data_IF_200148403909
#
_entry.id   IF_200148403909
#
_cell.length_a   1.000
_cell.length_b   1.000
_cell.length_c   1.000
_cell.angle_alpha   90.00
_cell.angle_beta   90.00
_cell.angle_gamma   90.00
#
_symmetry.space_group_name_H-M   'P 1'
#
loop_
_entity.id
_entity.type
_entity.pdbx_description
1 polymer ?
#
# COMPACT_ATOMS: atom_id res chain seq x y z
N UNK A 1 -8.92 -17.14 -10.06
CA UNK A 1 -7.81 -15.43 -10.17
C UNK A 1 -7.13 -15.35 -8.93
N UNK A 2 -6.05 -14.89 -9.04
CA UNK A 2 -4.93 -14.17 -8.16
C UNK A 2 -5.33 -12.62 -7.65
N UNK A 3 -5.67 -13.06 -6.16
CA UNK A 3 -5.77 -11.71 -5.62
C UNK A 3 -4.89 -11.15 -4.95
N UNK A 4 -4.12 -10.22 -5.06
CA UNK A 4 -2.88 -10.68 -4.13
C UNK A 4 -2.95 -9.17 -3.22
N UNK A 5 -2.54 -9.55 -2.33
CA UNK A 5 -2.54 -8.27 -1.04
C UNK A 5 -0.72 -7.86 -0.67
N UNK A 6 -0.94 -6.84 -0.37
CA UNK A 6 0.72 -6.64 0.25
C UNK A 6 0.41 -5.82 1.73
N UNK A 7 1.55 -6.58 2.51
CA UNK A 7 1.01 -5.46 3.58
C UNK A 7 2.12 -4.42 3.95
N UNK A 8 1.87 -3.29 3.89
CA UNK A 8 2.97 -2.11 3.88
C UNK A 8 2.96 -1.43 5.05
N UNK A 9 4.31 -1.04 5.28
CA UNK A 9 4.55 0.18 6.78
C UNK A 9 4.69 1.69 6.08
N UNK A 10 3.92 2.75 6.96
CA UNK A 10 4.03 3.95 6.39
C UNK A 10 5.44 4.18 6.82
N UNK A 11 6.26 5.00 6.60
CA UNK A 11 7.54 5.17 6.74
C UNK A 11 7.86 6.47 7.34
N UNK A 12 6.57 7.04 7.90
CA UNK A 12 6.40 8.37 8.38
C UNK A 12 5.95 8.13 10.33
N UNK A 13 4.97 7.20 10.04
CA UNK A 13 4.18 6.89 11.78
C UNK A 13 4.65 5.47 12.06
N UNK A 14 4.94 4.55 11.01
CA UNK A 14 5.48 3.29 11.26
C UNK A 14 4.10 2.00 11.43
N UNK A 15 3.06 2.84 10.87
CA UNK A 15 1.85 2.08 10.91
C UNK A 15 1.81 1.21 9.70
N UNK A 16 1.34 -0.43 10.48
CA UNK A 16 1.10 -1.11 9.05
C UNK A 16 0.06 -1.56 8.45
N UNK A 17 -0.54 -1.35 7.21
CA UNK A 17 -1.47 -1.95 6.38
C UNK A 17 -1.49 -2.78 5.06
N UNK A 18 -2.53 -3.24 5.12
CA UNK A 18 -2.88 -4.19 4.30
C UNK A 18 -3.25 -4.02 3.24
N UNK A 19 -3.11 -4.09 2.05
CA UNK A 19 -3.84 -3.26 0.87
C UNK A 19 -3.44 -4.28 -0.53
N UNK A 20 -4.57 -3.88 -1.85
CA UNK A 20 -4.50 -4.63 -2.57
C UNK A 20 -2.89 -4.40 -3.82
N UNK A 21 -2.48 -5.59 -4.05
CA UNK A 21 -1.41 -4.92 -5.42
C UNK A 21 -1.51 -3.95 -6.07
N UNK A 22 -2.32 -4.43 -6.61
CA UNK A 22 -3.60 -3.70 -8.03
C UNK A 22 -4.78 -2.53 -7.80
N UNK A 23 -4.18 -2.36 -6.47
CA UNK A 23 -5.21 -0.89 -6.13
C UNK A 23 -4.85 0.33 -7.28
N UNK A 24 -6.28 0.44 -7.26
CA UNK A 24 -6.27 2.11 -8.65
C UNK A 24 -6.61 3.33 -7.80
N UNK A 25 -6.49 3.10 -6.43
CA UNK A 25 -6.95 4.07 -5.27
C UNK A 25 -5.87 5.20 -4.99
N UNK A 26 -5.39 6.18 -4.38
CA UNK A 26 -4.98 6.70 -3.52
C UNK A 26 -4.85 6.04 -2.07
N UNK A 27 -4.08 5.69 -1.51
CA UNK A 27 -4.05 5.11 -0.07
C UNK A 27 -3.10 6.04 1.13
N UNK A 28 -3.91 6.84 1.91
CA UNK A 28 -3.16 7.60 3.24
C UNK A 28 -3.31 6.94 3.94
N UNK A 29 -2.32 7.76 5.19
CA UNK A 29 -2.13 6.94 6.43
C UNK A 29 -3.18 7.92 6.97
N UNK A 30 -4.12 6.77 8.16
CA UNK A 30 -4.96 7.63 9.04
C UNK A 30 -4.23 8.67 9.94
N UNK A 31 -3.08 7.99 10.13
CA UNK A 31 -2.44 8.72 11.88
C UNK A 31 -1.72 9.75 11.35
N UNK A 32 -0.97 9.92 10.19
CA UNK A 32 0.27 10.98 9.72
C UNK A 32 -0.80 11.70 8.44
N UNK A 33 -1.69 11.15 7.79
CA UNK A 33 -2.02 11.55 6.29
C UNK A 33 -0.87 11.55 4.70
N UNK A 34 0.28 10.65 5.28
CA UNK A 34 1.28 10.92 4.35
C UNK A 34 0.50 9.82 3.09
N UNK A 35 0.87 10.40 2.01
CA UNK A 35 0.81 9.78 1.06
C UNK A 35 0.80 7.95 0.59
N UNK A 36 0.94 7.05 1.02
CA UNK A 36 0.93 5.65 1.03
C UNK A 36 1.67 4.86 -0.43
N UNK A 37 0.45 4.73 -0.69
CA UNK A 37 0.29 4.20 -2.66
C UNK A 37 -0.44 5.05 -3.37
N UNK A 38 0.20 5.38 -4.08
CA UNK A 38 -0.57 6.05 -5.59
C UNK A 38 -0.53 4.57 -6.74
N UNK A 39 -1.79 4.90 -7.61
CA UNK A 39 -2.09 4.30 -8.25
C UNK A 39 -1.52 4.40 -9.72
N UNK A 40 -0.24 4.04 -10.52
CA UNK A 40 0.08 4.23 -11.86
C UNK A 40 -0.21 2.88 -12.67
N UNK A 41 -0.84 3.04 -13.96
CA UNK A 41 -0.92 2.36 -14.96
C UNK A 41 -1.18 1.03 -14.64
N UNK A 42 -2.42 0.73 -13.60
CA UNK A 42 -2.55 -0.86 -13.37
C UNK A 42 -2.40 -1.15 -12.33
N UNK A 43 -1.05 -0.43 -11.45
CA UNK A 43 -0.23 -1.03 -10.39
C UNK A 43 -0.24 -0.25 -9.82
N UNK A 44 -0.09 -0.32 -8.06
CA UNK A 44 0.55 0.47 -6.99
C UNK A 44 1.76 0.64 -6.83
N UNK A 45 1.55 1.73 -6.99
CA UNK A 45 3.31 2.56 -6.57
C UNK A 45 3.49 2.79 -5.15
N UNK A 46 4.52 2.66 -4.34
CA UNK A 46 4.34 3.27 -2.57
C UNK A 46 5.31 4.24 -2.99
N UNK A 47 5.05 5.51 -2.06
CA UNK A 47 5.07 6.31 -2.01
C UNK A 47 6.17 6.79 -0.74
N UNK A 48 4.82 7.02 0.00
CA UNK A 48 5.97 7.16 1.51
C UNK A 48 5.76 5.83 2.32
N UNK A 49 5.92 4.46 2.01
CA UNK A 49 6.00 3.31 2.46
C UNK A 49 6.28 2.18 2.32
N UNK A 50 6.65 1.10 2.52
CA UNK A 50 7.86 0.02 1.84
C UNK A 50 6.65 -1.42 2.49
N UNK A 51 6.81 -2.00 1.37
CA UNK A 51 6.18 -3.52 1.13
C UNK A 51 6.96 -4.68 2.45
N UNK A 52 6.30 -4.99 3.59
CA UNK A 52 6.53 -5.25 4.73
C UNK A 52 6.56 -7.46 3.82
N UNK A 53 4.99 -7.44 3.54
CA UNK A 53 4.78 -9.11 2.90
C UNK A 53 3.89 -8.94 2.16
N UNK A 54 4.54 -9.98 1.31
CA UNK A 54 2.87 -10.30 0.22
C UNK A 54 2.36 -11.82 0.36
N UNK A 55 1.04 -11.37 0.15
CA UNK A 55 0.00 -12.61 -0.18
C UNK A 55 -0.58 -12.98 -1.26
N UNK A 56 -0.66 -14.34 -1.61
CA UNK A 56 -2.21 -14.86 -2.48
C UNK A 56 -2.99 -14.76 -1.84
N UNK A 57 -3.94 -14.63 -2.17
CA UNK A 57 -5.80 -14.68 -1.25
C UNK A 57 -6.30 -15.44 -2.26
#
# INVERSE_FOLDING_TARGET
>A
MATKFMKIKCSKCGEERKVFSHSNKDIYCEKCKAHLVQPKGGKAQLVDAETIEEYDG
#
